data_IF_930929399570
#
_entry.id   IF_930929399570
#
_cell.length_a   1.000
_cell.length_b   1.000
_cell.length_c   1.000
_cell.angle_alpha   90.00
_cell.angle_beta   90.00
_cell.angle_gamma   90.00
#
_symmetry.space_group_name_H-M   'P 1'
#
loop_
_entity.id
_entity.type
_entity.pdbx_description
1 polymer ?
#
# COMPACT_ATOMS: atom_id res chain seq x y z
N UNK A 1 -73.73 -39.22 -1.08
CA UNK A 1 -72.80 -38.66 -0.43
C UNK A 1 -72.17 -38.05 -1.09
N UNK A 2 -72.16 -36.29 -0.19
CA UNK A 2 -71.65 -35.13 -1.19
C UNK A 2 -70.51 -35.18 -0.02
N UNK A 3 -69.23 -34.66 -0.59
CA UNK A 3 -68.22 -34.83 0.16
C UNK A 3 -67.91 -32.81 -0.07
N UNK A 4 -69.00 -32.22 0.95
CA UNK A 4 -68.03 -30.83 1.73
C UNK A 4 -66.85 -30.72 2.52
N UNK A 5 -65.83 -29.66 1.36
CA UNK A 5 -64.98 -29.41 2.50
C UNK A 5 -63.18 -29.49 1.73
N UNK A 6 -63.31 -29.15 0.55
CA UNK A 6 -61.90 -28.45 0.39
C UNK A 6 -61.60 -27.61 0.39
N UNK A 7 -60.51 -26.77 1.27
CA UNK A 7 -60.26 -25.25 1.22
C UNK A 7 -59.58 -25.31 -0.35
N UNK A 8 -60.08 -24.06 -0.84
CA UNK A 8 -59.66 -23.64 -1.93
C UNK A 8 -58.27 -22.59 -1.61
N UNK A 9 -57.74 -22.82 -2.96
CA UNK A 9 -56.61 -21.74 -2.97
C UNK A 9 -56.50 -20.68 -2.77
N UNK A 10 -57.61 -20.19 -2.43
CA UNK A 10 -57.24 -18.69 -2.36
C UNK A 10 -57.50 -18.51 -0.81
N UNK A 11 -57.16 -19.79 -0.13
CA UNK A 11 -57.58 -19.73 1.52
C UNK A 11 -56.11 -19.24 2.16
N UNK A 12 -54.85 -19.57 1.11
CA UNK A 12 -53.70 -19.89 1.93
C UNK A 12 -52.71 -18.84 2.23
N UNK A 13 -52.96 -17.77 1.14
CA UNK A 13 -52.81 -16.19 1.32
C UNK A 13 -53.29 -15.61 2.13
N UNK A 14 -53.66 -15.70 3.14
CA UNK A 14 -54.06 -14.88 3.94
C UNK A 14 -53.54 -15.22 5.40
N UNK A 15 -53.69 -16.21 5.85
CA UNK A 15 -52.41 -16.53 6.91
C UNK A 15 -51.10 -16.17 6.88
N UNK A 16 -50.20 -15.42 6.20
CA UNK A 16 -48.87 -14.94 5.85
C UNK A 16 -48.71 -13.80 6.40
N UNK A 17 -50.15 -13.18 6.75
CA UNK A 17 -49.37 -11.32 6.50
C UNK A 17 -49.17 -10.71 8.52
N UNK A 18 -48.99 -11.89 9.46
CA UNK A 18 -48.97 -11.31 10.73
C UNK A 18 -47.80 -11.97 11.58
N UNK A 19 -46.69 -12.09 11.15
CA UNK A 19 -45.19 -12.73 11.11
C UNK A 19 -44.68 -11.39 11.08
N UNK A 20 -44.88 -10.18 12.01
CA UNK A 20 -43.91 -8.72 12.51
C UNK A 20 -42.48 -9.26 11.85
N UNK A 21 -42.28 -8.80 10.70
CA UNK A 21 -40.34 -8.86 10.40
C UNK A 21 -39.86 -7.96 11.16
N UNK A 22 -39.24 -7.90 12.12
CA UNK A 22 -38.36 -7.48 12.88
C UNK A 22 -37.26 -7.05 12.14
N UNK A 23 -37.30 -5.75 11.50
CA UNK A 23 -36.10 -5.60 10.49
C UNK A 23 -35.30 -5.27 11.90
N UNK A 24 -34.25 -6.18 12.48
CA UNK A 24 -32.88 -6.18 12.68
C UNK A 24 -31.78 -5.02 12.16
N UNK A 25 -31.77 -3.97 12.67
CA UNK A 25 -30.73 -3.40 11.56
C UNK A 25 -29.26 -3.98 11.16
N UNK A 26 -28.98 -4.13 9.93
CA UNK A 26 -27.95 -4.80 9.16
C UNK A 26 -26.90 -3.68 10.11
N UNK A 27 -26.24 -3.77 10.75
CA UNK A 27 -24.68 -3.08 11.21
C UNK A 27 -24.11 -3.31 9.86
N UNK A 28 -23.82 -2.75 9.20
CA UNK A 28 -22.87 -2.57 7.97
C UNK A 28 -21.56 -2.10 9.24
N UNK A 29 -20.83 -2.94 9.22
CA UNK A 29 -19.94 -3.26 9.65
C UNK A 29 -18.83 -2.87 8.70
N UNK A 30 -18.72 -1.63 8.35
CA UNK A 30 -17.71 -0.83 7.03
C UNK A 30 -15.95 -2.20 7.26
N UNK A 31 -16.07 -2.92 6.77
CA UNK A 31 -14.81 -3.52 6.64
C UNK A 31 -13.90 -2.33 6.72
N UNK A 32 -12.88 -2.08 7.84
CA UNK A 32 -11.96 -1.78 7.75
C UNK A 32 -11.32 -2.71 7.15
N UNK A 33 -10.89 -2.47 6.15
CA UNK A 33 -10.24 -2.59 5.27
C UNK A 33 -8.11 -2.88 5.60
N UNK A 34 -7.68 -3.80 5.77
CA UNK A 34 -5.93 -3.62 6.42
C UNK A 34 -5.65 -3.29 5.60
N UNK A 35 -5.35 -1.37 6.23
CA UNK A 35 -4.27 -0.95 5.70
C UNK A 35 -3.22 -1.14 5.58
N UNK A 36 -2.68 -1.70 4.16
CA UNK A 36 -0.97 -1.96 3.97
C UNK A 36 0.34 -0.73 4.56
N UNK A 37 -1.00 0.33 5.08
CA UNK A 37 -0.23 1.59 5.76
C UNK A 37 0.79 1.02 6.85
N UNK A 38 1.93 1.53 6.75
CA UNK A 38 3.08 1.44 7.72
C UNK A 38 3.61 2.96 8.18
N UNK A 39 3.12 3.03 9.52
CA UNK A 39 3.09 3.94 10.05
C UNK A 39 4.76 4.70 10.85
N UNK A 40 5.57 5.77 10.44
CA UNK A 40 6.81 6.17 10.53
C UNK A 40 7.00 7.12 11.55
N UNK A 41 7.64 8.09 11.90
CA UNK A 41 8.28 9.31 12.28
C UNK A 41 8.36 9.87 11.62
N UNK A 42 8.14 11.01 11.21
CA UNK A 42 8.63 12.30 9.60
C UNK A 42 9.69 12.26 9.76
N UNK A 43 10.86 12.24 9.25
CA UNK A 43 12.31 12.13 8.68
C UNK A 43 12.55 13.86 9.38
N UNK A 44 13.34 14.56 10.44
CA UNK A 44 13.74 15.48 10.66
C UNK A 44 15.03 16.01 10.03
N UNK A 45 15.81 15.22 9.38
CA UNK A 45 16.74 15.53 8.76
C UNK A 45 17.26 14.40 7.64
N UNK A 46 17.79 15.34 7.00
CA UNK A 46 18.35 14.48 5.57
C UNK A 46 19.11 13.11 5.98
N UNK A 47 18.60 12.23 5.97
CA UNK A 47 19.06 10.86 5.97
C UNK A 47 18.49 9.39 5.48
N UNK A 48 18.98 8.30 6.01
CA UNK A 48 18.28 6.88 5.47
C UNK A 48 18.12 5.99 6.59
N UNK A 49 16.74 5.73 6.52
CA UNK A 49 16.36 5.03 7.55
C UNK A 49 15.98 2.86 6.55
N UNK A 50 16.32 2.17 7.10
CA UNK A 50 16.01 0.93 6.45
C UNK A 50 14.95 0.29 7.58
N UNK A 51 13.89 -0.12 7.27
CA UNK A 51 13.05 -1.22 8.10
C UNK A 51 13.21 -2.78 7.24
N UNK A 52 14.03 -3.17 7.68
CA UNK A 52 14.17 -4.76 6.68
C UNK A 52 13.04 -5.85 6.84
N UNK A 53 12.16 -5.16 8.34
CA UNK A 53 10.81 -6.23 8.72
C UNK A 53 9.84 -5.89 7.27
N UNK A 54 9.55 -4.94 7.17
CA UNK A 54 8.74 -4.15 6.20
C UNK A 54 9.53 -4.37 4.84
N UNK A 55 10.19 -4.41 4.82
CA UNK A 55 11.18 -4.12 3.02
C UNK A 55 11.17 -2.76 2.83
N UNK A 56 11.18 -1.66 3.73
CA UNK A 56 11.11 -0.28 3.63
C UNK A 56 12.27 0.62 3.22
N UNK A 57 12.41 1.49 2.73
CA UNK A 57 13.60 2.66 2.88
C UNK A 57 12.67 3.70 3.36
N UNK A 58 13.14 4.32 3.69
CA UNK A 58 12.99 6.02 3.71
C UNK A 58 14.35 6.88 4.14
N UNK A 59 13.69 7.89 2.82
CA UNK A 59 14.91 8.69 2.69
C UNK A 59 14.77 10.38 2.78
N UNK A 60 15.08 11.44 3.76
CA UNK A 60 15.37 12.18 2.98
C UNK A 60 16.25 12.86 2.59
N UNK A 61 16.34 13.55 1.66
CA UNK A 61 17.42 13.99 0.76
C UNK A 61 16.81 15.25 0.23
N UNK A 62 17.42 16.36 -0.19
CA UNK A 62 17.63 17.74 -0.93
C UNK A 62 16.00 18.52 -0.30
N UNK A 63 15.40 18.61 0.40
CA UNK A 63 14.38 19.11 0.70
C UNK A 63 13.20 17.98 0.12
N UNK A 64 13.41 16.79 0.19
CA UNK A 64 12.40 15.72 -0.26
C UNK A 64 12.24 14.52 0.93
N UNK A 65 10.72 14.08 1.13
CA UNK A 65 11.17 12.72 1.30
C UNK A 65 10.56 11.54 0.58
N UNK A 66 11.48 10.51 0.49
CA UNK A 66 11.05 9.52 -0.37
C UNK A 66 10.80 8.22 0.65
N UNK A 67 9.65 7.37 -0.19
CA UNK A 67 9.82 5.81 0.40
C UNK A 67 9.84 4.63 -0.79
N UNK A 68 10.81 3.79 -0.46
CA UNK A 68 11.14 2.66 -1.75
C UNK A 68 11.06 1.47 -1.03
N UNK A 69 10.71 0.61 -1.64
CA UNK A 69 10.83 -0.75 -1.51
C UNK A 69 12.10 -1.39 -1.51
N UNK A 70 12.64 -1.79 -0.03
CA UNK A 70 14.03 -2.00 -0.59
C UNK A 70 14.94 -3.19 -1.28
N UNK A 71 13.79 -3.80 -2.00
CA UNK A 71 13.90 -4.45 -3.28
C UNK A 71 14.51 -3.77 -4.16
N UNK A 72 15.81 -4.48 -4.72
CA UNK A 72 16.35 -4.17 -6.09
C UNK A 72 15.78 -4.64 -7.30
N UNK A 73 15.50 -3.72 -8.42
CA UNK A 73 14.81 -3.55 -9.52
C UNK A 73 15.45 -5.25 -10.74
N UNK A 74 16.06 -5.39 -10.35
CA UNK A 74 17.57 -6.24 -11.27
C UNK A 74 16.51 -7.44 -10.74
N UNK A 75 16.74 -8.16 -9.43
CA UNK A 75 16.64 -9.42 -8.78
C UNK A 75 16.06 -9.18 -7.53
N UNK A 76 15.26 -8.43 -7.02
CA UNK A 76 14.78 -8.16 -5.57
C UNK A 76 16.01 -8.48 -4.37
N UNK A 77 16.89 -8.27 -4.96
CA UNK A 77 17.84 -8.65 -3.60
C UNK A 77 17.62 -7.38 -2.74
N UNK A 78 18.01 -7.46 -1.43
CA UNK A 78 17.68 -6.43 -0.37
C UNK A 78 18.79 -5.31 -0.47
N UNK A 79 18.90 -3.80 -0.98
CA UNK A 79 19.61 -3.08 -1.27
C UNK A 79 20.26 -2.59 0.03
N UNK A 80 21.40 -2.09 0.10
CA UNK A 80 22.65 -1.45 1.23
C UNK A 80 22.48 -0.11 1.02
N UNK A 81 22.27 0.54 1.53
CA UNK A 81 23.09 2.46 1.79
C UNK A 81 24.62 1.77 2.25
N UNK A 82 25.22 3.00 1.44
CA UNK A 82 26.49 3.10 1.54
C UNK A 82 26.44 4.34 2.32
N UNK A 83 26.68 4.62 3.57
CA UNK A 83 26.53 6.50 3.87
C UNK A 83 28.18 7.32 3.45
N UNK A 84 29.39 6.74 2.70
CA UNK A 84 30.45 7.36 2.80
C UNK A 84 30.55 7.63 1.11
N UNK A 85 29.97 6.72 0.51
CA UNK A 85 29.84 6.84 -1.26
C UNK A 85 28.46 7.77 -1.01
N UNK A 86 27.61 7.71 -0.44
CA UNK A 86 26.44 8.56 -0.67
C UNK A 86 25.64 8.12 -1.20
N UNK A 87 25.38 6.30 -1.73
CA UNK A 87 24.51 6.04 -2.32
C UNK A 87 23.45 4.68 -1.80
N UNK A 88 22.54 3.95 -2.61
CA UNK A 88 22.51 2.54 -2.52
C UNK A 88 23.23 2.06 -3.47
N UNK A 89 23.22 0.32 -3.32
CA UNK A 89 24.03 -0.43 -3.85
C UNK A 89 23.73 -1.89 -3.86
N UNK A 90 23.21 -2.21 -4.67
CA UNK A 90 22.84 -4.05 -4.79
C UNK A 90 23.98 -4.84 -4.31
N UNK A 91 24.10 -5.72 -3.47
CA UNK A 91 25.33 -6.41 -2.84
C UNK A 91 25.32 -7.39 -4.18
N UNK A 92 24.10 -8.34 -5.21
CA UNK A 92 24.40 -8.92 -5.82
C UNK A 92 25.10 -9.02 -7.02
N UNK A 93 25.09 -7.89 -8.04
CA UNK A 93 25.15 -7.12 -9.47
C UNK A 93 26.05 -5.87 -9.56
N UNK A 94 25.73 -4.88 -8.34
CA UNK A 94 26.27 -3.80 -8.12
C UNK A 94 26.13 -2.59 -8.79
N UNK A 95 24.44 -2.91 -8.51
CA UNK A 95 23.68 -1.67 -9.84
C UNK A 95 23.25 -0.41 -8.18
N UNK A 96 23.57 0.44 -8.71
CA UNK A 96 24.40 1.56 -8.18
C UNK A 96 22.81 2.52 -8.19
N UNK A 97 22.66 3.48 -7.01
CA UNK A 97 21.10 4.36 -7.55
C UNK A 97 21.51 5.42 -6.16
N UNK A 98 21.35 6.63 -6.42
CA UNK A 98 21.37 8.07 -6.13
C UNK A 98 20.33 7.65 -4.47
N UNK A 99 20.33 8.73 -3.92
CA UNK A 99 19.85 8.46 -2.43
C UNK A 99 17.69 8.85 -2.82
N UNK A 100 17.99 9.76 -3.88
CA UNK A 100 16.59 9.54 -4.51
C UNK A 100 15.71 8.72 -5.37
N UNK A 101 16.44 7.72 -5.51
CA UNK A 101 16.38 6.27 -5.72
C UNK A 101 16.34 6.37 -7.59
N UNK A 102 17.07 6.92 -8.19
CA UNK A 102 17.88 7.61 -9.77
C UNK A 102 18.66 6.40 -9.84
N UNK A 103 18.61 5.42 -10.72
CA UNK A 103 19.92 4.68 -11.06
C UNK A 103 21.11 5.41 -11.69
N UNK A 104 22.09 4.62 -11.36
CA UNK A 104 23.83 5.30 -12.03
C UNK A 104 24.17 4.30 -12.62
N UNK A 105 24.22 3.26 -12.19
CA UNK A 105 25.03 2.32 -13.09
C UNK A 105 24.86 0.43 -12.52
N UNK A 106 24.99 -0.38 -13.29
CA UNK A 106 24.52 -1.84 -13.01
C UNK A 106 24.38 -2.51 -13.85
N UNK A 107 23.63 -3.42 -13.53
CA UNK A 107 22.47 -4.68 -14.11
C UNK A 107 21.08 -4.30 -14.16
N UNK A 108 20.66 -3.36 -13.35
CA UNK A 108 19.24 -2.81 -13.56
C UNK A 108 18.73 -1.77 -14.49
N UNK A 109 17.99 -2.34 -15.37
CA UNK A 109 17.55 -1.00 -16.35
C UNK A 109 16.28 -0.04 -15.76
N UNK A 110 15.69 -0.08 -14.43
CA UNK A 110 15.21 1.18 -13.95
C UNK A 110 15.77 1.70 -12.46
N UNK A 111 15.08 2.71 -12.36
CA UNK A 111 15.16 3.35 -10.94
C UNK A 111 14.81 2.62 -9.72
N UNK A 112 15.12 2.76 -8.18
CA UNK A 112 14.52 2.17 -7.30
C UNK A 112 12.84 2.16 -7.44
N UNK A 113 12.42 1.10 -7.39
CA UNK A 113 10.86 0.68 -7.30
C UNK A 113 10.24 1.88 -5.58
N UNK A 114 9.62 3.20 -6.18
CA UNK A 114 9.02 3.54 -4.49
C UNK A 114 7.36 3.08 -4.12
N UNK A 115 7.20 3.25 -2.81
CA UNK A 115 5.73 3.06 -2.44
C UNK A 115 5.25 4.41 -2.53
N UNK A 116 3.51 4.76 -2.20
CA UNK A 116 3.37 5.91 -2.08
C UNK A 116 3.49 6.20 -0.64
N UNK A 117 3.42 7.41 -0.41
CA UNK A 117 3.75 7.99 1.15
C UNK A 117 2.94 9.05 1.22
N UNK A 118 2.40 9.58 2.17
CA UNK A 118 1.90 11.17 2.76
C UNK A 118 2.23 11.23 4.17
N UNK A 119 1.90 12.28 4.23
CA UNK A 119 2.21 13.08 5.71
C UNK A 119 0.93 13.45 6.55
N UNK A 120 0.90 13.06 7.84
CA UNK A 120 0.02 13.47 8.36
C UNK A 120 0.90 14.14 9.47
N UNK A 121 0.97 15.36 10.02
CA UNK A 121 1.45 16.23 11.06
C UNK A 121 2.87 15.57 11.09
N UNK A 122 3.60 14.67 12.20
CA UNK A 122 4.82 14.54 12.44
C UNK A 122 4.83 12.83 12.25
N UNK A 123 4.05 12.38 11.45
CA UNK A 123 3.99 11.33 11.10
C UNK A 123 4.16 11.28 9.61
N UNK A 124 4.59 9.91 8.88
CA UNK A 124 4.90 9.67 7.78
C UNK A 124 4.16 8.30 7.51
N UNK A 125 3.22 8.24 6.79
CA UNK A 125 2.28 6.81 6.20
C UNK A 125 3.16 5.82 4.87
N UNK A 126 3.51 4.98 4.96
CA UNK A 126 4.00 4.11 3.98
C UNK A 126 3.11 3.15 3.28
N UNK A 127 2.36 2.99 1.86
CA UNK A 127 1.26 2.59 1.72
C UNK A 127 2.49 1.02 1.16
N UNK A 128 2.40 0.04 1.89
CA UNK A 128 3.26 -1.80 1.28
C UNK A 128 2.64 -2.24 0.46
N UNK A 129 1.05 -2.06 -0.18
CA UNK A 129 0.54 -2.96 -1.64
C UNK A 129 0.26 -2.02 -2.49
N UNK A 130 1.18 -0.94 -2.74
CA UNK A 130 1.16 -0.30 -4.28
C UNK A 130 2.80 0.16 -4.29
N UNK A 131 3.41 -0.72 -5.45
CA UNK A 131 4.73 -0.56 -5.70
C UNK A 131 4.58 0.14 -7.40
N UNK A 132 5.40 1.56 -6.88
CA UNK A 132 5.61 2.46 -8.12
C UNK A 132 6.95 2.59 -8.88
N UNK A 133 6.55 1.74 -10.44
CA UNK A 133 7.79 1.90 -11.21
C UNK A 133 7.93 2.57 -12.22
N UNK A 134 9.09 3.24 -12.04
CA UNK A 134 9.81 4.19 -12.93
C UNK A 134 9.95 4.41 -14.44
N UNK A 135 9.72 2.58 -14.85
CA UNK A 135 9.65 2.26 -16.75
C UNK A 135 8.34 2.40 -17.16
N UNK A 136 6.95 1.80 -16.05
CA UNK A 136 5.52 1.58 -16.16
C UNK A 136 4.85 2.77 -15.68
N UNK A 137 5.33 3.66 -14.82
CA UNK A 137 4.22 5.06 -14.57
C UNK A 137 5.68 5.83 -14.43
N UNK A 138 6.02 6.46 -14.97
CA UNK A 138 7.60 7.31 -14.41
C UNK A 138 6.80 8.67 -14.24
N UNK A 139 5.30 9.10 -14.22
CA UNK A 139 4.88 10.31 -13.86
C UNK A 139 4.16 9.66 -12.39
N UNK A 140 3.55 9.38 -12.19
CA UNK A 140 3.45 8.62 -10.19
C UNK A 140 4.71 8.34 -10.14
N UNK A 141 5.54 7.81 -10.21
CA UNK A 141 7.03 7.21 -9.57
C UNK A 141 7.63 9.29 -9.48
N UNK A 142 7.80 10.18 -10.48
CA UNK A 142 8.58 11.40 -10.21
C UNK A 142 7.39 12.24 -8.99
N UNK A 143 6.03 11.61 -9.23
CA UNK A 143 4.94 12.39 -7.96
C UNK A 143 5.12 11.61 -6.75
N UNK A 144 5.71 10.43 -6.26
CA UNK A 144 5.47 9.57 -5.23
C UNK A 144 6.83 10.46 -4.54
N UNK A 145 6.65 11.45 -3.60
CA UNK A 145 7.79 12.46 -2.79
C UNK A 145 6.67 13.62 -1.93
N UNK A 146 7.12 13.62 -1.06
CA UNK A 146 6.55 14.79 -0.02
C UNK A 146 8.00 15.82 0.16
N UNK A 147 7.40 17.14 -0.45
CA UNK A 147 8.21 18.10 -0.14
C UNK A 147 8.50 18.13 1.17
N UNK A 148 9.43 19.13 2.27
CA UNK A 148 9.95 19.92 3.18
C UNK A 148 10.29 21.17 3.37
#
# INVERSE_FOLDING_TARGET
>A
MSCTGCPSRRDFFQIVAALGFAALPVLFVEGVGATSEQKYPFPAADGVTIDRKQQVIIVRFQGHVYGFNLSCPHENTALKWLPKDGRFQCPKHESKYQPNGTFMTGRATRNMDRLSIRRDGNDLYVDLSHIIKSDTDPAAWNAATIPV
#
